data_IF_771334105476
#
_entry.id   IF_771334105476
#
_cell.length_a   1.000
_cell.length_b   1.000
_cell.length_c   1.000
_cell.angle_alpha   90.00
_cell.angle_beta   90.00
_cell.angle_gamma   90.00
#
_symmetry.space_group_name_H-M   'P 1'
#
loop_
_entity.id
_entity.type
_entity.pdbx_description
1 polymer ?
#
# COMPACT_ATOMS: atom_id res chain seq x y z
N UNK A 1 50.01 6.59 2.37
CA UNK A 1 49.42 5.81 2.82
C UNK A 1 48.43 5.71 4.10
N UNK A 2 47.57 5.87 4.09
CA UNK A 2 46.29 4.79 5.09
C UNK A 2 44.71 5.97 4.44
N UNK A 3 44.18 4.93 3.95
CA UNK A 3 42.25 5.25 3.96
C UNK A 3 41.72 4.92 5.19
N UNK A 4 41.13 6.09 6.12
CA UNK A 4 39.99 5.62 7.02
C UNK A 4 39.04 6.02 6.34
N UNK A 5 38.23 5.49 5.90
CA UNK A 5 36.60 5.58 5.61
C UNK A 5 35.99 6.93 6.25
N UNK A 6 35.32 7.27 5.24
CA UNK A 6 34.85 8.73 5.02
C UNK A 6 32.60 7.58 5.01
N UNK A 7 32.76 7.01 5.92
CA UNK A 7 31.56 6.67 6.30
C UNK A 7 30.53 7.41 6.30
N UNK A 8 29.93 8.34 5.58
CA UNK A 8 29.05 8.95 5.34
C UNK A 8 27.99 8.03 4.28
N UNK A 9 26.78 7.26 5.16
CA UNK A 9 26.14 6.71 4.94
C UNK A 9 25.32 7.86 5.15
N UNK A 10 24.40 8.10 3.38
CA UNK A 10 23.36 9.73 3.48
C UNK A 10 22.00 8.99 4.37
N UNK A 11 22.41 10.29 5.51
CA UNK A 11 21.20 10.16 6.61
C UNK A 11 19.92 10.06 5.55
N UNK A 12 19.43 8.35 5.29
CA UNK A 12 18.14 8.23 4.29
C UNK A 12 17.04 8.85 5.74
N UNK A 13 16.45 9.70 5.11
CA UNK A 13 15.48 10.49 5.96
C UNK A 13 14.76 9.33 6.92
N UNK A 14 14.87 9.36 8.32
CA UNK A 14 14.21 8.15 9.17
C UNK A 14 12.44 8.87 8.86
N UNK A 15 11.61 7.43 8.04
CA UNK A 15 10.39 7.90 7.27
C UNK A 15 9.96 7.66 8.90
N UNK A 16 8.67 9.36 9.01
CA UNK A 16 8.07 9.23 10.46
C UNK A 16 6.81 8.45 10.32
N UNK A 17 7.23 7.55 10.54
CA UNK A 17 6.24 6.09 10.68
C UNK A 17 5.71 5.96 12.08
N UNK A 18 4.40 6.41 12.05
CA UNK A 18 3.57 5.85 13.48
C UNK A 18 4.29 4.76 14.13
N UNK A 19 4.36 4.56 15.40
CA UNK A 19 4.63 3.53 16.77
C UNK A 19 3.83 2.09 16.08
N UNK A 20 4.85 1.28 15.67
CA UNK A 20 3.94 0.01 15.51
C UNK A 20 3.56 -0.48 14.15
N UNK A 21 4.27 0.94 13.29
CA UNK A 21 4.20 0.70 11.39
C UNK A 21 4.79 -0.98 11.17
N UNK A 22 3.96 -2.23 10.67
CA UNK A 22 4.67 -3.30 10.53
C UNK A 22 5.59 -2.99 9.15
N UNK A 23 6.70 -3.72 9.12
CA UNK A 23 8.07 -4.03 8.62
C UNK A 23 7.25 -3.99 6.99
N UNK A 24 6.24 -4.81 6.81
CA UNK A 24 5.85 -4.83 5.47
C UNK A 24 4.24 -4.33 5.69
N UNK A 25 3.96 -3.74 4.59
CA UNK A 25 2.49 -2.89 4.23
C UNK A 25 2.36 -4.00 2.94
N UNK A 26 0.80 -3.82 2.75
CA UNK A 26 0.02 -4.34 1.20
C UNK A 26 -0.64 -3.26 0.47
N UNK A 27 -0.16 -2.92 -0.78
CA UNK A 27 -1.30 -1.91 -1.11
C UNK A 27 -1.31 -2.67 -2.72
N UNK A 28 -2.65 -2.31 -3.22
CA UNK A 28 -3.32 -3.11 -4.60
C UNK A 28 -3.23 -2.07 -5.25
N UNK A 29 -2.90 -1.99 -6.58
CA UNK A 29 -2.65 -1.17 -8.01
C UNK A 29 -3.23 -2.16 -9.35
N UNK A 30 -4.10 -1.03 -10.10
CA UNK A 30 -3.72 -1.60 -11.27
C UNK A 30 -2.11 -2.21 -11.70
N UNK A 31 -2.38 -2.85 -12.84
CA UNK A 31 -0.94 -3.12 -13.34
C UNK A 31 -0.40 -1.64 -14.03
N UNK A 32 -1.32 -1.41 -14.92
CA UNK A 32 -0.79 -0.45 -16.00
C UNK A 32 -0.37 1.09 -15.17
N UNK A 33 -0.88 1.21 -14.35
CA UNK A 33 -0.59 1.92 -13.21
C UNK A 33 0.92 2.07 -12.60
N UNK A 34 1.18 0.58 -12.07
CA UNK A 34 2.64 0.37 -12.02
C UNK A 34 3.72 0.16 -12.68
N UNK A 35 3.34 -0.51 -13.69
CA UNK A 35 4.04 0.03 -15.25
C UNK A 35 4.44 1.76 -15.19
N UNK A 36 3.57 2.24 -15.57
CA UNK A 36 3.85 3.50 -15.58
C UNK A 36 4.93 4.39 -14.65
N UNK A 37 4.12 3.63 -13.12
CA UNK A 37 5.28 4.17 -12.01
C UNK A 37 7.08 3.27 -12.13
N UNK A 38 7.05 2.36 -12.79
CA UNK A 38 8.35 1.44 -12.82
C UNK A 38 8.90 2.63 -13.86
N UNK A 39 8.77 2.96 -15.21
CA UNK A 39 9.27 4.06 -15.83
C UNK A 39 9.02 5.71 -14.94
N UNK A 40 8.40 6.00 -14.50
CA UNK A 40 8.59 7.39 -13.24
C UNK A 40 9.95 6.91 -12.40
N UNK A 41 9.49 6.15 -11.79
CA UNK A 41 10.76 5.96 -10.46
C UNK A 41 9.94 6.36 -9.07
N UNK A 42 8.42 6.81 -9.31
CA UNK A 42 8.19 6.68 -8.35
C UNK A 42 6.28 6.35 -8.87
N UNK A 43 5.23 5.83 -7.51
CA UNK A 43 4.14 6.08 -7.68
C UNK A 43 3.38 6.39 -6.98
N UNK A 44 2.01 6.81 -7.39
CA UNK A 44 1.16 7.92 -6.75
C UNK A 44 -0.57 6.93 -7.64
N UNK A 45 -1.24 6.52 -6.29
CA UNK A 45 -2.43 5.85 -7.24
C UNK A 45 -3.31 7.20 -7.85
N UNK A 46 -4.22 6.86 -8.97
CA UNK A 46 -5.07 7.80 -9.42
C UNK A 46 -5.75 8.94 -9.00
N UNK A 47 -6.20 8.21 -7.17
CA UNK A 47 -6.96 9.32 -6.74
C UNK A 47 -6.53 10.27 -5.80
N UNK A 48 -5.20 9.93 -5.48
CA UNK A 48 -3.96 10.93 -4.77
C UNK A 48 -4.46 11.73 -4.58
N UNK A 49 -4.70 12.94 -5.32
CA UNK A 49 -4.65 14.20 -5.38
C UNK A 49 -6.27 14.36 -4.55
N UNK A 50 -6.98 13.25 -4.27
CA UNK A 50 -8.58 13.63 -3.42
C UNK A 50 -8.47 12.69 -1.92
N UNK A 51 -7.64 11.96 -2.13
CA UNK A 51 -7.80 11.15 -0.94
C UNK A 51 -6.57 11.89 -0.08
N UNK A 52 -5.37 12.29 -0.33
CA UNK A 52 -4.22 12.89 -0.01
C UNK A 52 -3.17 12.06 0.92
N UNK A 53 -3.11 10.55 0.58
CA UNK A 53 -2.53 9.41 0.89
C UNK A 53 -3.22 8.17 -0.11
N UNK A 54 -1.90 7.35 0.53
CA UNK A 54 -2.16 5.81 -0.56
C UNK A 54 -2.45 4.96 0.70
N UNK A 55 -3.92 4.05 0.44
CA UNK A 55 -4.65 3.29 1.24
C UNK A 55 -3.60 2.11 1.31
N UNK A 56 -3.32 1.25 2.71
CA UNK A 56 -2.89 -0.04 2.57
C UNK A 56 -3.30 -0.69 3.20
N UNK A 57 -2.64 -2.09 3.86
CA UNK A 57 -3.00 -3.22 4.69
C UNK A 57 -1.82 -3.49 5.44
N UNK A 58 -1.80 -3.87 6.61
CA UNK A 58 -0.95 -4.28 7.38
C UNK A 58 -0.87 -6.19 7.38
N UNK A 59 -2.01 -6.62 6.33
CA UNK A 59 -2.33 -7.61 6.43
C UNK A 59 -2.61 -7.78 4.63
N UNK A 60 -2.21 -8.52 4.06
CA UNK A 60 -2.64 -9.11 2.90
C UNK A 60 -4.16 -9.74 2.86
N UNK A 61 -4.35 -10.54 3.51
CA UNK A 61 -5.74 -11.06 3.77
C UNK A 61 -6.69 -10.28 3.82
N UNK A 62 -6.59 -9.01 4.52
CA UNK A 62 -7.24 -8.07 4.67
C UNK A 62 -7.74 -7.41 3.25
N UNK A 63 -7.07 -7.46 2.50
CA UNK A 63 -7.15 -6.53 1.36
C UNK A 63 -7.99 -6.87 0.42
N UNK A 64 -8.63 -8.05 0.25
CA UNK A 64 -9.73 -8.68 -0.57
C UNK A 64 -11.01 -8.50 -0.05
N UNK A 65 -10.92 -8.48 1.48
CA UNK A 65 -12.11 -7.53 2.32
C UNK A 65 -12.51 -6.31 1.87
N UNK A 66 -11.48 -5.62 1.94
CA UNK A 66 -11.32 -4.37 1.19
C UNK A 66 -12.01 -4.23 -0.09
N UNK A 67 -11.18 -4.88 -0.98
CA UNK A 67 -11.52 -4.34 -2.58
C UNK A 67 -13.05 -5.33 -2.84
N UNK A 68 -13.38 -5.92 -2.09
CA UNK A 68 -15.02 -6.63 -2.39
C UNK A 68 -15.73 -6.04 -1.37
N UNK A 69 -15.72 -4.55 -0.65
CA UNK A 69 -16.23 -3.88 -0.25
C UNK A 69 -17.53 -2.99 -0.51
N UNK A 70 -18.68 -3.80 -0.73
CA UNK A 70 -20.04 -2.75 -1.02
C UNK A 70 -19.91 -1.90 -0.07
N UNK A 71 -19.50 -0.48 -0.84
CA UNK A 71 -20.49 0.64 0.02
C UNK A 71 -22.03 0.42 -0.02
N UNK A 72 -22.87 0.56 1.19
CA UNK A 72 -24.31 1.07 1.16
C UNK A 72 -24.61 1.75 -0.50
N UNK A 73 -24.39 3.17 -0.44
CA UNK A 73 -25.00 4.09 -1.31
C UNK A 73 -24.21 4.23 -2.59
N UNK A 74 -22.75 3.60 -2.51
CA UNK A 74 -21.38 3.61 -3.61
C UNK A 74 -21.49 2.69 -4.51
N UNK A 75 -22.04 1.63 -3.85
CA UNK A 75 -21.98 0.16 -4.52
C UNK A 75 -20.54 -0.55 -4.50
N UNK A 76 -19.95 -1.16 -5.41
CA UNK A 76 -18.55 -1.85 -5.53
C UNK A 76 -17.60 -0.43 -6.14
N UNK A 77 -16.74 -0.36 -5.25
CA UNK A 77 -15.72 0.78 -5.78
C UNK A 77 -15.03 0.15 -6.47
N UNK A 78 -14.33 -1.01 -6.40
CA UNK A 78 -13.18 -1.45 -7.07
C UNK A 78 -13.83 -2.80 -8.01
N UNK A 79 -14.59 -3.44 -8.02
CA UNK A 79 -14.80 -4.48 -8.70
C UNK A 79 -15.22 -4.19 -10.22
N UNK A 80 -15.73 -3.13 -9.94
CA UNK A 80 -16.22 -2.36 -11.49
C UNK A 80 -15.04 -1.86 -12.66
N UNK A 81 -13.72 -1.73 -12.08
CA UNK A 81 -12.31 -1.86 -12.28
C UNK A 81 -12.33 -3.09 -13.60
N UNK A 82 -12.44 -3.09 -14.78
CA UNK A 82 -11.69 -4.02 -15.61
C UNK A 82 -10.29 -3.98 -15.57
N UNK A 83 -9.74 -4.59 -15.30
CA UNK A 83 -8.05 -4.17 -15.12
C UNK A 83 -7.02 -5.35 -14.76
N UNK A 84 -6.25 -5.82 -15.22
CA UNK A 84 -5.35 -6.74 -14.48
C UNK A 84 -4.89 -5.64 -12.96
N UNK A 85 -5.08 -6.79 -11.70
CA UNK A 85 -4.13 -5.96 -10.19
C UNK A 85 -3.11 -6.43 -9.66
N UNK A 86 -2.10 -5.94 -9.15
CA UNK A 86 -1.02 -6.40 -8.61
C UNK A 86 -1.61 -6.18 -7.21
N UNK A 87 -1.26 -6.74 -5.93
CA UNK A 87 -0.77 -6.61 -4.47
C UNK A 87 0.70 -6.59 -4.63
N UNK A 88 1.21 -4.88 -4.18
CA UNK A 88 2.47 -5.22 -3.62
C UNK A 88 2.83 -4.89 -2.32
N UNK A 89 3.71 -5.78 -1.87
CA UNK A 89 4.23 -5.84 -0.84
C UNK A 89 5.51 -5.06 -0.41
N UNK A 90 5.55 -3.75 0.05
CA UNK A 90 6.15 -2.90 0.45
C UNK A 90 6.88 -2.70 1.83
N UNK A 91 8.30 -2.78 1.25
CA UNK A 91 9.26 -2.63 2.90
C UNK A 91 9.10 -1.04 3.31
N UNK A 92 8.47 -1.24 4.25
CA UNK A 92 8.63 0.26 5.18
C UNK A 92 9.97 0.58 5.66
N UNK A 93 10.77 0.06 6.18
CA UNK A 93 12.13 0.32 6.26
C UNK A 93 12.73 1.03 5.49
N UNK A 94 12.23 0.98 3.79
CA UNK A 94 13.28 1.46 2.72
C UNK A 94 12.30 2.68 2.10
N UNK A 95 11.15 2.39 2.34
CA UNK A 95 10.12 3.29 2.28
C UNK A 95 10.37 4.98 2.79
N UNK A 96 10.60 5.85 1.64
CA UNK A 96 10.76 7.24 2.26
C UNK A 96 9.16 8.00 2.46
N UNK A 97 8.13 7.44 2.36
CA UNK A 97 7.33 8.26 2.50
C UNK A 97 6.64 7.80 3.80
N UNK A 98 5.98 8.82 4.38
CA UNK A 98 5.49 8.92 5.95
C UNK A 98 4.91 7.38 5.97
N UNK A 99 4.14 6.83 6.87
CA UNK A 99 2.97 5.85 7.55
C UNK A 99 2.42 6.28 8.69
N UNK A 100 0.92 6.66 8.05
CA UNK A 100 0.09 6.66 9.32
C UNK A 100 -0.51 5.31 9.91
N UNK A 101 -1.07 5.05 11.10
CA UNK A 101 -1.62 3.82 11.28
C UNK A 101 -2.85 4.91 11.77
N UNK A 102 -3.91 4.70 11.10
CA UNK A 102 -5.31 5.07 11.35
C UNK A 102 -6.80 4.28 11.52
N UNK A 103 -7.11 4.20 12.50
CA UNK A 103 -8.27 3.19 12.48
C UNK A 103 -9.77 4.42 13.01
N UNK A 104 -10.61 3.61 12.19
CA UNK A 104 -11.93 4.34 11.68
C UNK A 104 -12.66 4.60 13.44
N UNK A 105 -12.92 5.43 13.72
CA UNK A 105 -13.81 5.63 14.45
C UNK A 105 -14.63 4.85 15.44
N UNK A 106 -14.28 4.23 16.71
CA UNK A 106 -14.58 3.40 17.36
C UNK A 106 -16.12 3.83 17.70
N UNK A 107 -16.63 2.54 17.75
CA UNK A 107 -18.09 3.01 18.30
C UNK A 107 -18.53 1.87 19.60
N UNK A 108 -19.54 2.49 20.32
CA UNK A 108 -19.42 2.07 21.81
C UNK A 108 -19.76 0.96 21.51
N UNK A 109 -19.37 -0.39 21.97
CA UNK A 109 -19.85 -2.08 22.53
C UNK A 109 -19.91 -2.52 21.22
N UNK A 110 -18.58 -1.86 20.78
CA UNK A 110 -18.05 -2.95 19.58
C UNK A 110 -16.52 -2.75 19.79
N UNK A 111 -16.04 -4.16 19.42
CA UNK A 111 -14.65 -4.24 19.23
C UNK A 111 -13.43 -2.80 18.74
N UNK A 112 -12.17 -2.60 19.30
CA UNK A 112 -12.18 -1.61 18.95
C UNK A 112 -11.21 -1.71 17.42
N UNK A 113 -11.45 -0.32 16.40
CA UNK A 113 -11.26 -0.63 15.11
C UNK A 113 -9.71 -1.04 14.71
N UNK A 114 -9.94 -1.84 13.63
CA UNK A 114 -8.49 -1.81 13.22
C UNK A 114 -7.95 -0.87 12.68
N UNK A 115 -6.70 -0.50 12.81
CA UNK A 115 -6.09 0.56 12.12
C UNK A 115 -4.99 0.26 10.92
N UNK A 116 -5.34 0.92 9.96
CA UNK A 116 -5.02 1.08 8.71
C UNK A 116 -3.78 1.84 8.26
N UNK A 117 -2.82 1.42 7.71
CA UNK A 117 -1.90 1.76 7.38
C UNK A 117 -1.75 2.93 6.14
N UNK A 118 -1.75 4.14 6.52
CA UNK A 118 -2.01 5.43 4.56
C UNK A 118 -0.16 5.74 4.56
N UNK A 119 -0.32 5.87 3.28
CA UNK A 119 1.37 6.16 3.43
C UNK A 119 1.16 7.87 2.44
N UNK A 120 1.49 8.94 3.21
CA UNK A 120 1.57 10.23 2.79
C UNK A 120 2.41 10.93 2.24
N UNK A 121 3.05 10.17 0.77
CA UNK A 121 3.56 10.64 -0.07
C UNK A 121 3.67 9.36 -1.36
N UNK A 122 4.64 9.31 -2.50
CA UNK A 122 4.85 8.20 -3.10
C UNK A 122 5.17 7.43 -2.86
N UNK A 123 4.96 5.71 -3.01
CA UNK A 123 5.72 5.08 -3.18
C UNK A 123 7.07 4.97 -3.79
N UNK A 124 8.36 5.33 -2.83
CA UNK A 124 9.90 5.45 -3.52
C UNK A 124 10.75 5.26 -2.17
N UNK A 125 11.77 4.79 -2.55
CA UNK A 125 12.25 4.34 -3.94
C UNK A 125 11.79 3.50 -4.33
N UNK A 126 11.23 2.92 -5.43
CA UNK A 126 10.30 1.74 -5.92
C UNK A 126 11.37 0.18 -5.33
N UNK A 127 12.47 -0.01 -5.22
CA UNK A 127 12.72 -1.18 -4.02
C UNK A 127 12.38 -1.41 -3.09
N UNK A 128 11.57 -0.35 -2.59
CA UNK A 128 10.77 -0.56 -0.96
C UNK A 128 10.01 -1.95 -1.63
N UNK A 129 9.17 -1.95 -2.98
CA UNK A 129 8.63 -3.04 -3.69
C UNK A 129 9.07 -4.32 -3.54
N UNK A 130 9.32 -5.12 -2.35
CA UNK A 130 9.89 -6.48 -2.04
C UNK A 130 9.33 -7.59 -3.34
N UNK A 131 7.93 -7.65 -3.49
CA UNK A 131 7.20 -8.62 -3.90
C UNK A 131 5.95 -7.74 -4.77
N UNK A 132 5.61 -8.27 -6.40
CA UNK A 132 4.44 -8.12 -7.09
C UNK A 132 3.95 -8.77 -6.76
N UNK A 133 2.47 -9.72 -6.02
CA UNK A 133 1.63 -10.66 -6.32
C UNK A 133 0.52 -10.05 -7.22
N UNK A 134 0.21 -11.35 -8.24
CA UNK A 134 -1.07 -11.26 -8.98
C UNK A 134 -2.19 -11.27 -8.94
N UNK A 135 -3.06 -10.65 -8.62
CA UNK A 135 -4.10 -10.57 -7.74
C UNK A 135 -5.10 -11.30 -8.69
N UNK A 136 -6.10 -12.20 -8.42
CA UNK A 136 -7.24 -13.16 -8.84
C UNK A 136 -7.88 -12.34 -9.09
N UNK A 137 -9.18 -12.64 -10.05
CA UNK A 137 -10.58 -12.11 -10.34
C UNK A 137 -11.50 -12.65 -10.99
N UNK A 138 -12.73 -13.00 -10.20
CA UNK A 138 -13.91 -13.78 -10.93
C UNK A 138 -14.43 -12.85 -12.21
N UNK A 139 -15.28 -13.39 -12.78
CA UNK A 139 -16.03 -12.89 -14.00
C UNK A 139 -17.09 -12.14 -13.31
N UNK A 140 -17.45 -11.63 -12.48
CA UNK A 140 -18.26 -10.73 -12.09
C UNK A 140 -17.52 -9.65 -11.51
N UNK A 141 -16.11 -9.53 -11.34
CA UNK A 141 -15.02 -8.37 -10.75
C UNK A 141 -14.90 -8.91 -9.16
N UNK A 142 -15.47 -9.53 -8.52
CA UNK A 142 -14.79 -9.83 -7.57
C UNK A 142 -13.03 -10.39 -7.10
N UNK A 143 -12.76 -9.52 -6.43
CA UNK A 143 -11.58 -10.43 -6.06
C UNK A 143 -11.36 -11.68 -5.17
N UNK A 144 -10.50 -12.79 -5.77
CA UNK A 144 -10.62 -13.45 -5.35
C UNK A 144 -9.59 -14.59 -4.70
N UNK A 145 -8.21 -13.82 -4.91
CA UNK A 145 -7.57 -14.43 -4.04
C UNK A 145 -5.89 -13.36 -4.51
N UNK A 146 -4.89 -13.82 -4.44
CA UNK A 146 -3.66 -12.65 -3.82
C UNK A 146 -2.71 -14.16 -4.20
N UNK A 147 -2.38 -14.39 -5.36
CA UNK A 147 -1.14 -15.49 -5.78
C UNK A 147 0.17 -15.67 -5.09
N UNK A 148 0.86 -16.18 -4.44
CA UNK A 148 2.16 -16.70 -3.90
C UNK A 148 2.03 -15.96 -2.42
N UNK A 149 0.29 -15.57 -1.63
CA UNK A 149 0.20 -15.65 -0.29
C UNK A 149 0.24 -16.83 0.66
#
# INVERSE_FOLDING_TARGET
>A
ANFANDDRRPAIAMAQHDEGTPSVIYHVVQQSAWDAAQAAGEYFPPRYDKDGFIHATHEAALLLGVLNFKHPTLGYIHREIKETFLCLAIDTTVLTSPVKMEAAAAREGQAAPIAFPHIFGPIAPLSCVTRQLPVLRGDDGAFLSIDGL
#
